data_IF_501795576363
#
_entry.id   IF_501795576363
#
_cell.length_a   1.000
_cell.length_b   1.000
_cell.length_c   1.000
_cell.angle_alpha   90.00
_cell.angle_beta   90.00
_cell.angle_gamma   90.00
#
_symmetry.space_group_name_H-M   'P 1'
#
loop_
_entity.id
_entity.type
_entity.pdbx_description
1 polymer ?
#
# COMPACT_ATOMS: atom_id res chain seq x y z
N UNK A 1 17.61 -19.06 24.16
CA UNK A 1 17.68 -17.80 24.09
C UNK A 1 17.22 -17.70 22.37
N UNK A 2 16.17 -18.05 22.23
CA UNK A 2 15.80 -18.51 20.51
C UNK A 2 13.89 -18.33 20.50
N UNK A 3 13.54 -17.30 21.15
CA UNK A 3 12.04 -17.30 21.01
C UNK A 3 11.42 -15.76 21.23
N UNK A 4 12.42 -14.96 21.01
CA UNK A 4 11.86 -13.20 20.86
C UNK A 4 11.87 -12.84 19.60
N UNK A 5 11.87 -12.93 18.46
CA UNK A 5 11.65 -13.09 17.19
C UNK A 5 10.15 -13.06 16.15
N UNK A 6 9.50 -14.51 17.07
CA UNK A 6 8.57 -14.34 16.18
C UNK A 6 7.02 -13.20 16.67
N UNK A 7 6.72 -13.04 15.55
CA UNK A 7 5.31 -12.07 15.89
C UNK A 7 4.18 -12.72 16.76
N UNK A 8 4.10 -11.71 18.13
CA UNK A 8 3.02 -12.30 19.36
C UNK A 8 1.89 -11.63 18.55
N UNK A 9 0.95 -12.42 18.98
CA UNK A 9 -0.13 -12.46 18.83
C UNK A 9 -0.80 -11.15 18.87
N UNK A 10 -0.27 -10.29 20.01
CA UNK A 10 -0.50 -9.03 20.15
C UNK A 10 -0.01 -8.23 19.07
N UNK A 11 1.14 -8.57 18.21
CA UNK A 11 1.58 -7.26 17.21
C UNK A 11 0.97 -8.09 16.06
N UNK A 12 0.70 -9.09 15.85
CA UNK A 12 0.17 -9.25 14.56
C UNK A 12 -1.07 -8.65 14.74
N UNK A 13 -2.03 -9.04 15.70
CA UNK A 13 -3.30 -7.76 15.71
C UNK A 13 -3.39 -6.64 15.33
N UNK A 14 -2.32 -5.88 15.94
CA UNK A 14 -2.05 -4.87 15.77
C UNK A 14 -1.72 -4.27 14.89
N UNK A 15 -0.94 -4.72 14.24
CA UNK A 15 -0.25 -4.77 12.83
C UNK A 15 -1.76 -4.91 11.99
N UNK A 16 -2.90 -5.86 11.45
CA UNK A 16 -4.03 -5.84 11.26
C UNK A 16 -4.80 -5.03 11.20
N UNK A 17 -5.05 -4.33 12.12
CA UNK A 17 -5.64 -3.52 12.81
C UNK A 17 -5.34 -1.88 12.67
N UNK A 18 -4.17 -2.01 12.42
CA UNK A 18 -3.52 -0.72 11.89
C UNK A 18 -3.69 -0.33 10.20
N UNK A 19 -3.31 -1.98 9.86
CA UNK A 19 -4.04 -1.80 8.51
C UNK A 19 -5.38 -1.17 7.67
N UNK A 20 -6.14 -1.34 9.14
CA UNK A 20 -7.64 -0.67 8.81
C UNK A 20 -7.71 1.12 9.22
N UNK A 21 -7.18 1.45 9.92
CA UNK A 21 -6.73 3.06 10.00
C UNK A 21 -7.50 3.60 9.14
N UNK A 22 -6.49 3.45 8.29
CA UNK A 22 -7.12 5.00 6.67
C UNK A 22 -8.61 4.36 6.04
N UNK A 23 -8.90 3.46 6.49
CA UNK A 23 -10.05 3.35 5.83
C UNK A 23 -11.21 3.61 6.88
N UNK A 24 -11.24 3.31 7.83
CA UNK A 24 -11.95 3.73 9.27
C UNK A 24 -12.06 5.44 9.70
N UNK A 25 -10.80 5.72 9.39
CA UNK A 25 -10.55 7.18 9.26
C UNK A 25 -11.24 8.16 8.78
N UNK A 26 -11.15 7.35 6.93
CA UNK A 26 -11.76 8.28 5.70
C UNK A 26 -13.93 7.89 6.11
N UNK A 27 -13.74 6.79 6.29
CA UNK A 27 -15.34 6.40 6.56
C UNK A 27 -16.49 7.21 7.49
N UNK A 28 -15.32 8.01 8.45
CA UNK A 28 -15.77 8.30 9.83
C UNK A 28 -15.72 9.75 9.29
N UNK A 29 -14.91 10.51 8.59
CA UNK A 29 -14.51 11.91 7.93
C UNK A 29 -15.63 12.01 6.63
N UNK A 30 -16.00 10.88 5.75
CA UNK A 30 -16.85 10.98 4.55
C UNK A 30 -18.28 11.49 5.52
N UNK A 31 -18.65 10.66 6.29
CA UNK A 31 -19.49 10.46 7.42
C UNK A 31 -20.12 11.42 8.08
N UNK A 32 -19.09 11.95 8.83
CA UNK A 32 -18.75 13.92 9.26
C UNK A 32 -19.18 14.89 8.80
N UNK A 33 -19.08 14.23 7.16
CA UNK A 33 -18.81 15.95 6.34
C UNK A 33 -20.53 16.12 5.83
N UNK A 34 -21.13 14.90 6.25
CA UNK A 34 -22.38 14.45 5.50
C UNK A 34 -22.17 14.38 4.04
N UNK A 35 -21.32 13.57 3.67
CA UNK A 35 -20.63 13.01 2.42
C UNK A 35 -21.54 11.52 2.06
N UNK A 36 -22.46 11.18 1.40
CA UNK A 36 -22.57 9.77 1.35
C UNK A 36 -21.31 8.64 1.45
N UNK A 37 -21.14 8.11 2.50
CA UNK A 37 -20.25 6.66 2.70
C UNK A 37 -20.61 5.69 2.00
N UNK A 38 -21.44 5.52 1.14
CA UNK A 38 -22.15 4.56 0.11
C UNK A 38 -21.59 5.21 -1.31
N UNK A 39 -21.72 6.26 -1.43
CA UNK A 39 -21.24 6.75 -2.96
C UNK A 39 -19.59 6.58 -3.02
N UNK A 40 -18.76 6.98 -1.47
CA UNK A 40 -17.53 7.39 -1.87
C UNK A 40 -16.97 5.80 -2.11
N UNK A 41 -17.62 4.58 -1.10
CA UNK A 41 -17.17 3.08 -1.18
C UNK A 41 -17.84 2.45 -2.19
N UNK A 42 -18.49 2.90 -3.26
CA UNK A 42 -18.55 2.19 -4.63
C UNK A 42 -17.89 3.22 -5.32
N UNK A 43 -17.39 4.54 -5.50
CA UNK A 43 -16.79 4.65 -6.20
C UNK A 43 -15.16 4.14 -6.08
N UNK A 44 -14.50 3.32 -5.17
CA UNK A 44 -13.25 2.92 -5.02
C UNK A 44 -13.18 1.52 -6.39
N UNK A 45 -14.42 1.30 -6.17
CA UNK A 45 -14.57 -0.24 -7.12
C UNK A 45 -14.87 0.58 -8.68
N UNK A 46 -14.87 1.51 -9.16
CA UNK A 46 -15.33 1.86 -10.16
C UNK A 46 -13.76 1.78 -11.13
N UNK A 47 -13.98 0.44 -11.70
CA UNK A 47 -12.66 0.25 -12.72
C UNK A 47 -13.12 0.42 -14.40
N UNK A 48 -13.84 1.87 -14.50
CA UNK A 48 -14.03 1.60 -15.70
C UNK A 48 -12.87 3.52 -16.48
N UNK A 49 -11.37 3.22 -15.82
CA UNK A 49 -10.72 4.03 -16.79
C UNK A 49 -10.12 3.91 -18.05
N UNK A 50 -9.27 4.20 -18.49
CA UNK A 50 -8.59 4.15 -20.00
C UNK A 50 -7.23 3.02 -19.71
N UNK A 51 -7.50 2.32 -21.02
CA UNK A 51 -6.59 1.39 -20.71
C UNK A 51 -5.12 1.74 -20.77
N UNK A 52 -4.72 2.78 -20.74
CA UNK A 52 -3.38 3.19 -20.39
C UNK A 52 -2.89 3.31 -19.32
N UNK A 53 -3.75 3.48 -18.00
CA UNK A 53 -3.81 3.38 -16.66
C UNK A 53 -3.38 1.62 -16.20
N UNK A 54 -4.14 1.18 -16.94
CA UNK A 54 -3.74 -0.35 -16.63
C UNK A 54 -2.40 -0.90 -17.18
N UNK A 55 -2.16 -0.54 -18.29
CA UNK A 55 -0.53 -1.00 -18.70
C UNK A 55 -0.18 -0.07 -17.41
N UNK A 56 0.01 0.98 -17.72
CA UNK A 56 0.91 1.66 -16.67
C UNK A 56 0.78 1.45 -15.40
N UNK A 57 -0.22 0.63 -14.63
CA UNK A 57 -0.14 0.03 -13.61
C UNK A 57 0.15 -1.26 -13.29
N UNK A 58 0.71 -1.85 -14.71
CA UNK A 58 1.22 -3.57 -14.87
C UNK A 58 2.85 -2.92 -14.87
N UNK A 59 3.50 -2.14 -15.61
CA UNK A 59 4.47 -1.83 -16.63
C UNK A 59 5.27 -0.88 -15.57
N UNK A 60 5.00 -0.14 -14.79
CA UNK A 60 5.65 0.94 -14.13
C UNK A 60 6.10 -0.06 -12.81
N UNK A 61 5.58 -0.85 -12.23
CA UNK A 61 6.46 -2.03 -10.76
C UNK A 61 7.55 -2.63 -11.68
N UNK A 62 7.05 -3.25 -12.99
CA UNK A 62 8.35 -4.24 -13.35
C UNK A 62 9.18 -3.32 -14.28
N UNK A 63 8.99 -2.02 -14.25
CA UNK A 63 10.46 -1.56 -14.85
C UNK A 63 11.07 -0.59 -13.52
N UNK A 64 10.65 -0.31 -12.62
CA UNK A 64 11.20 -0.37 -11.71
C UNK A 64 12.07 -1.50 -10.76
N UNK A 65 11.40 -2.99 -10.71
CA UNK A 65 11.99 -4.04 -9.60
C UNK A 65 13.27 -4.43 -11.38
N UNK A 66 13.18 -4.46 -12.43
CA UNK A 66 14.48 -4.61 -13.23
C UNK A 66 15.37 -3.52 -13.15
N UNK A 67 15.17 -2.29 -13.30
CA UNK A 67 16.06 -1.02 -12.96
C UNK A 67 16.61 -1.76 -11.45
N UNK A 68 16.08 -1.55 -10.47
CA UNK A 68 16.41 -2.07 -9.35
C UNK A 68 17.40 -3.53 -9.02
N UNK A 69 17.04 -4.54 -10.25
CA UNK A 69 18.38 -5.70 -10.21
C UNK A 69 19.35 -5.13 -11.11
N UNK A 70 19.39 -4.58 -12.03
CA UNK A 70 20.45 -3.76 -12.72
C UNK A 70 21.02 -3.09 -11.89
N UNK A 71 21.03 -2.03 -11.19
CA UNK A 71 21.53 -1.34 -10.05
C UNK A 71 22.16 -2.59 -8.68
N UNK A 72 21.59 -3.47 -8.35
CA UNK A 72 21.94 -4.50 -7.86
C UNK A 72 23.03 -5.18 -8.26
N UNK A 73 23.07 -5.55 -9.56
CA UNK A 73 24.37 -6.35 -10.19
C UNK A 73 25.79 -5.45 -10.51
N UNK A 74 25.21 -4.31 -11.03
CA UNK A 74 26.31 -3.35 -11.37
C UNK A 74 27.45 -2.64 -9.81
N UNK A 75 26.12 -2.23 -8.91
CA UNK A 75 27.03 -1.57 -7.77
C UNK A 75 26.88 -2.46 -7.00
N UNK A 76 26.65 -3.24 -6.41
CA UNK A 76 26.38 -4.38 -5.62
C UNK A 76 27.01 -5.46 -5.68
N UNK A 77 27.97 -6.04 -6.63
CA UNK A 77 28.26 -7.32 -7.17
C UNK A 77 27.28 -8.29 -6.87
N UNK A 78 25.72 -7.73 -7.18
CA UNK A 78 24.76 -9.14 -7.31
C UNK A 78 24.12 -9.65 -7.90
N UNK A 79 23.95 -11.08 -7.81
CA UNK A 79 23.58 -12.01 -9.38
C UNK A 79 22.22 -12.18 -8.75
N UNK A 80 21.63 -11.95 -10.16
CA UNK A 80 19.60 -12.10 -9.99
C UNK A 80 20.04 -13.33 -11.02
N UNK A 81 19.48 -14.54 -10.33
CA UNK A 81 18.81 -15.90 -10.44
C UNK A 81 17.31 -16.18 -10.58
N UNK A 82 16.66 -16.85 -11.41
CA UNK A 82 15.25 -17.14 -11.81
C UNK A 82 14.60 -17.84 -10.18
N UNK A 83 15.82 -18.42 -9.25
CA UNK A 83 15.21 -18.52 -8.11
C UNK A 83 14.90 -17.77 -6.90
N UNK A 84 14.70 -16.28 -7.04
CA UNK A 84 14.56 -15.04 -6.62
C UNK A 84 12.72 -14.72 -7.37
N UNK A 85 12.46 -15.36 -8.49
CA UNK A 85 11.48 -15.12 -8.81
C UNK A 85 10.23 -16.24 -7.69
N UNK A 86 8.96 -15.10 -7.19
CA UNK A 86 8.15 -16.38 -6.33
C UNK A 86 7.52 -17.07 -7.27
N UNK A 87 7.39 -18.50 -6.80
CA UNK A 87 6.83 -19.32 -7.66
C UNK A 87 5.42 -19.57 -8.00
N UNK A 88 5.18 -19.86 -9.15
CA UNK A 88 3.90 -20.06 -9.94
C UNK A 88 2.71 -20.10 -9.19
N UNK A 89 2.87 -20.30 -8.49
CA UNK A 89 1.88 -20.72 -7.08
C UNK A 89 1.38 -19.31 -6.17
N UNK A 90 2.75 -19.34 -5.47
CA UNK A 90 2.91 -18.33 -4.49
C UNK A 90 2.44 -16.46 -4.81
N UNK A 91 3.03 -16.49 -6.30
CA UNK A 91 3.10 -15.03 -6.49
C UNK A 91 1.73 -14.63 -6.54
N UNK A 92 0.35 -15.53 -7.48
CA UNK A 92 -0.71 -15.10 -7.43
C UNK A 92 -1.58 -15.26 -5.83
N UNK A 93 -1.12 -15.89 -4.90
CA UNK A 93 -1.61 -16.09 -3.26
C UNK A 93 -1.37 -14.32 -2.60
N UNK A 94 0.08 -14.19 -3.23
CA UNK A 94 0.78 -13.21 -2.30
C UNK A 94 0.26 -11.75 -2.97
N UNK A 95 -0.16 -11.53 -4.37
CA UNK A 95 -0.26 -11.07 -4.98
C UNK A 95 -1.99 -10.10 -4.33
N UNK A 96 -2.90 -11.34 -4.41
CA UNK A 96 -4.16 -11.70 -3.73
C UNK A 96 -4.45 -11.24 -2.06
N UNK A 97 -3.18 -11.56 -1.85
CA UNK A 97 -3.07 -10.98 0.04
C UNK A 97 -2.74 -9.46 0.23
N UNK A 98 -1.65 -9.09 -1.01
CA UNK A 98 -1.28 -7.65 -1.17
C UNK A 98 -2.38 -6.95 -1.80
N UNK A 99 -3.47 -6.78 -2.60
CA UNK A 99 -4.38 -6.50 -2.45
C UNK A 99 -5.53 -6.06 -2.04
N UNK A 100 -5.80 -7.51 -1.02
CA UNK A 100 -6.77 -7.71 0.00
C UNK A 100 -6.27 -6.51 1.39
N UNK A 101 -5.32 -7.34 2.04
CA UNK A 101 -4.82 -6.40 3.24
C UNK A 101 -3.45 -5.54 3.14
N UNK A 102 -3.12 -5.56 2.34
CA UNK A 102 -2.38 -4.61 2.10
C UNK A 102 -2.83 -2.89 1.09
N UNK A 103 -2.97 -3.02 0.17
CA UNK A 103 -3.74 -1.92 -0.56
C UNK A 103 -5.05 -2.04 0.00
N UNK A 104 -5.84 -2.66 -0.22
CA UNK A 104 -7.25 -3.18 0.07
C UNK A 104 -7.92 -2.31 0.97
N UNK A 105 -7.07 -2.18 2.12
CA UNK A 105 -7.65 -1.22 3.74
C UNK A 105 -7.01 -0.11 3.73
N UNK A 106 -5.79 0.13 2.82
CA UNK A 106 -5.50 1.22 3.13
C UNK A 106 -6.10 2.15 1.88
N UNK A 107 -6.06 2.08 0.58
CA UNK A 107 -5.79 2.73 -0.47
C UNK A 107 -7.48 3.56 -0.15
N UNK A 108 -8.41 2.89 0.11
CA UNK A 108 -9.56 3.78 0.39
C UNK A 108 -9.53 4.99 1.64
N UNK A 109 -8.50 5.25 2.37
CA UNK A 109 -8.29 6.12 3.30
C UNK A 109 -7.42 7.43 2.11
N UNK A 110 -6.23 6.72 1.46
CA UNK A 110 -5.24 7.42 0.97
C UNK A 110 -5.77 7.94 -0.38
N UNK A 111 -6.01 7.45 -1.32
CA UNK A 111 -6.92 7.47 -2.47
C UNK A 111 -8.29 7.83 -3.09
N UNK A 112 -9.18 7.05 -1.81
CA UNK A 112 -10.29 7.55 -1.99
C UNK A 112 -10.91 8.72 -0.89
N UNK A 113 -10.09 8.86 -0.34
CA UNK A 113 -10.45 10.28 0.71
C UNK A 113 -9.24 11.14 1.02
N UNK A 114 -8.17 11.09 1.33
CA UNK A 114 -7.29 12.05 1.60
C UNK A 114 -6.48 12.65 0.52
N UNK A 115 -6.30 11.76 -0.87
CA UNK A 115 -5.97 12.41 -1.77
C UNK A 115 -7.04 13.74 -2.78
N UNK A 116 -7.81 13.05 -2.91
CA UNK A 116 -8.91 14.04 -3.26
C UNK A 116 -9.17 15.25 -2.84
N UNK A 117 -9.31 15.34 -0.72
CA UNK A 117 -9.77 16.58 -0.31
C UNK A 117 -8.21 17.65 -0.52
N UNK A 118 -6.98 16.60 -0.29
CA UNK A 118 -5.83 17.68 -0.84
C UNK A 118 -6.11 18.34 -2.29
N UNK A 119 -6.11 17.67 -3.09
CA UNK A 119 -6.21 18.13 -4.50
C UNK A 119 -7.45 19.59 -4.65
N UNK A 120 -8.55 19.50 -3.42
CA UNK A 120 -9.33 20.60 -3.62
C UNK A 120 -8.38 22.05 -3.58
N UNK A 121 -7.18 21.85 -2.66
CA UNK A 121 -6.43 22.96 -2.83
C UNK A 121 -4.97 22.93 -2.92
N UNK A 122 -4.25 21.85 -3.24
CA UNK A 122 -3.03 21.89 -3.50
C UNK A 122 -2.77 21.07 -4.99
N UNK A 123 -1.70 21.05 -5.79
CA UNK A 123 -1.83 20.63 -7.30
C UNK A 123 -1.27 19.47 -6.85
N UNK A 124 -1.70 18.51 -8.01
CA UNK A 124 -0.98 17.28 -7.59
C UNK A 124 -0.02 16.30 -6.98
N UNK A 125 0.66 17.10 -7.59
CA UNK A 125 2.38 16.38 -7.08
C UNK A 125 2.11 16.54 -5.45
N UNK A 126 2.11 18.10 -5.44
CA UNK A 126 1.93 18.95 -3.43
C UNK A 126 0.97 18.09 -3.05
N UNK A 127 -0.11 17.18 -3.59
CA UNK A 127 -0.89 16.68 -2.74
C UNK A 127 -0.37 14.93 -2.29
N UNK A 128 0.46 14.75 -4.02
CA UNK A 128 0.88 13.63 -3.67
C UNK A 128 2.06 13.30 -2.62
N UNK A 129 2.62 14.52 -2.23
CA UNK A 129 4.29 14.42 -1.23
C UNK A 129 3.38 14.54 -0.16
N UNK A 130 2.66 15.33 -0.24
CA UNK A 130 1.90 15.11 1.22
C UNK A 130 1.47 14.02 1.97
N UNK A 131 1.15 13.32 1.46
CA UNK A 131 -0.19 11.92 1.50
C UNK A 131 1.28 10.81 1.35
N UNK A 132 2.51 10.96 0.83
CA UNK A 132 3.78 9.86 1.08
C UNK A 132 4.02 10.25 2.89
N UNK A 133 4.23 12.15 2.51
CA UNK A 133 4.76 11.94 3.89
C UNK A 133 4.13 11.17 4.96
N UNK A 134 2.43 11.72 4.94
CA UNK A 134 2.01 11.11 5.94
C UNK A 134 1.76 9.37 6.17
N UNK A 135 1.87 9.21 4.94
CA UNK A 135 1.95 7.31 4.75
C UNK A 135 3.50 7.05 5.54
N UNK A 136 4.22 7.26 5.19
CA UNK A 136 5.58 7.23 5.52
C UNK A 136 5.24 6.81 7.12
N UNK A 137 4.62 8.61 8.14
CA UNK A 137 4.76 8.90 9.52
C UNK A 137 3.77 7.42 9.56
N UNK A 138 2.82 6.90 9.36
CA UNK A 138 1.68 5.84 9.56
C UNK A 138 2.43 4.50 10.19
N UNK A 139 3.27 3.94 9.14
CA UNK A 139 4.23 3.31 9.50
C UNK A 139 5.52 3.41 10.28
N UNK A 140 5.76 4.04 11.46
CA UNK A 140 6.41 4.60 12.59
C UNK A 140 6.41 3.22 13.50
N UNK A 141 5.15 3.40 13.71
CA UNK A 141 4.63 2.33 14.84
C UNK A 141 4.67 0.88 14.72
N UNK A 142 4.88 0.57 13.88
CA UNK A 142 5.11 -1.20 13.43
C UNK A 142 6.55 -1.21 13.42
N UNK A 143 7.41 -0.09 13.20
CA UNK A 143 8.85 -0.64 13.54
C UNK A 143 9.73 -0.52 14.85
N UNK A 144 8.73 -0.16 15.58
CA UNK A 144 8.66 -0.47 17.14
C UNK A 144 7.99 -1.95 17.39
N UNK A 145 7.39 -2.58 17.18
CA UNK A 145 6.99 -3.93 17.28
C UNK A 145 7.12 -4.43 16.86
N UNK A 146 8.13 -5.76 18.19
CA UNK A 146 8.57 -7.22 17.62
C UNK A 146 7.79 -7.96 16.88
N UNK A 147 8.56 -8.34 15.81
CA UNK A 147 8.01 -9.14 14.60
C UNK A 147 6.95 -8.63 13.58
N UNK A 148 6.78 -7.49 13.32
CA UNK A 148 5.96 -7.16 12.48
C UNK A 148 6.76 -6.27 11.26
N UNK A 149 8.02 -6.02 11.05
CA UNK A 149 9.02 -5.71 10.18
C UNK A 149 10.28 -6.71 10.24
#
# INVERSE_FOLDING_TARGET
MGDQWGSSPTGTVLFVFGGLGPFAASAVLVWVSGRSVKSWFRGIFEGRIALRYYVLALTIPILLLLGAAVIHVIFFDGVVTPDLLPGVIEYPLFLGFVILFGGGLEEPGWRGYLLPALQETYWPLTAGLIVGIIWAGWHLPPVFIPGTI
#
